data_IF_901825582302
#
_entry.id   IF_901825582302
#
_cell.length_a   1.000
_cell.length_b   1.000
_cell.length_c   1.000
_cell.angle_alpha   90.00
_cell.angle_beta   90.00
_cell.angle_gamma   90.00
#
_symmetry.space_group_name_H-M   'P 1'
#
loop_
_entity.id
_entity.type
_entity.pdbx_description
1 polymer ?
#
# COMPACT_ATOMS: atom_id res chain seq x y z
N UNK A 1 -2.95 5.92 -7.38
CA UNK A 1 -4.48 5.25 -6.96
C UNK A 1 -3.72 4.04 -5.52
N UNK A 2 -4.85 4.13 -4.90
CA UNK A 2 -4.59 3.02 -3.40
C UNK A 2 -4.94 1.79 -4.07
N UNK A 3 -4.46 0.62 -3.24
CA UNK A 3 -4.98 -0.70 -3.43
C UNK A 3 -6.94 -0.48 -3.27
N UNK A 4 -7.40 0.45 -1.80
CA UNK A 4 -8.32 0.74 -1.53
C UNK A 4 -9.36 0.55 -3.12
N UNK A 5 -8.69 2.15 -3.75
CA UNK A 5 -9.68 2.47 -4.81
C UNK A 5 -9.39 1.85 -6.37
N UNK A 6 -8.46 1.02 -6.45
CA UNK A 6 -8.45 -0.24 -7.55
C UNK A 6 -9.36 -1.55 -7.11
N UNK A 7 -9.29 -1.54 -5.82
CA UNK A 7 -10.24 -2.87 -5.76
C UNK A 7 -11.90 -2.71 -5.23
N UNK A 8 -11.94 -1.59 -4.90
CA UNK A 8 -13.18 -1.18 -4.98
C UNK A 8 -14.27 -1.09 -6.35
N UNK A 9 -13.49 -0.09 -7.81
CA UNK A 9 -13.95 -0.33 -8.91
C UNK A 9 -14.07 -1.59 -8.91
N UNK A 10 -13.18 -2.05 -8.87
CA UNK A 10 -13.14 -3.84 -9.69
C UNK A 10 -14.11 -4.45 -8.95
N UNK A 11 -14.39 -4.28 -7.61
CA UNK A 11 -15.52 -4.96 -6.70
C UNK A 11 -16.86 -4.83 -6.76
N UNK A 12 -16.99 -3.59 -7.55
CA UNK A 12 -18.40 -2.64 -7.97
C UNK A 12 -18.56 -3.04 -9.36
N UNK A 13 -18.06 -3.15 -10.49
CA UNK A 13 -18.09 -3.70 -11.71
C UNK A 13 -18.38 -5.18 -11.75
N UNK A 14 -17.81 -6.32 -10.62
CA UNK A 14 -17.75 -6.92 -10.80
C UNK A 14 -19.92 -6.77 -10.04
N UNK A 15 -20.01 -6.91 -9.35
CA UNK A 15 -21.37 -6.52 -8.33
C UNK A 15 -21.92 -6.17 -9.60
N UNK A 16 -21.96 -5.26 -10.37
CA UNK A 16 -22.35 -4.59 -11.34
C UNK A 16 -22.76 -5.96 -12.36
N UNK A 17 -22.11 -6.43 -13.11
CA UNK A 17 -22.03 -7.89 -13.56
C UNK A 17 -22.62 -8.82 -13.26
N UNK A 18 -22.56 -9.20 -11.70
CA UNK A 18 -23.31 -10.55 -10.74
C UNK A 18 -25.00 -10.30 -10.84
N UNK A 19 -25.08 -8.72 -10.95
CA UNK A 19 -26.45 -8.31 -11.17
C UNK A 19 -27.55 -8.01 -12.38
N UNK A 20 -26.51 -8.42 -13.13
CA UNK A 20 -27.00 -8.92 -14.86
C UNK A 20 -27.64 -10.12 -15.32
N UNK A 21 -28.36 -10.33 -15.50
CA UNK A 21 -28.80 -11.24 -17.17
C UNK A 21 -29.13 -11.05 -17.96
N UNK A 22 -29.31 -12.83 -18.71
CA UNK A 22 -29.74 -12.48 -19.97
C UNK A 22 -28.79 -11.98 -21.23
N UNK A 23 -26.98 -12.36 -21.12
CA UNK A 23 -26.29 -11.93 -21.47
C UNK A 23 -26.04 -11.91 -22.85
N UNK A 24 -26.67 -12.65 -23.71
CA UNK A 24 -26.83 -12.54 -25.17
C UNK A 24 -27.84 -11.33 -25.34
N UNK A 25 -28.85 -10.86 -25.00
CA UNK A 25 -29.88 -10.41 -24.85
C UNK A 25 -28.90 -8.83 -24.85
N UNK A 26 -28.07 -8.39 -24.10
CA UNK A 26 -27.56 -7.36 -23.64
C UNK A 26 -26.27 -7.27 -24.73
N UNK A 27 -25.76 -8.13 -25.44
CA UNK A 27 -25.01 -7.98 -26.15
C UNK A 27 -25.68 -7.84 -27.61
N UNK A 28 -26.97 -7.59 -27.61
CA UNK A 28 -27.34 -7.26 -28.88
C UNK A 28 -28.17 -8.74 -29.53
N UNK A 29 -28.12 -9.79 -29.01
CA UNK A 29 -28.31 -10.85 -29.66
C UNK A 29 -29.52 -11.63 -29.11
N UNK A 30 -30.19 -12.84 -30.00
CA UNK A 30 -31.28 -13.43 -29.75
C UNK A 30 -31.76 -13.59 -28.47
N UNK A 31 -33.11 -13.33 -27.85
CA UNK A 31 -33.65 -12.74 -26.60
C UNK A 31 -34.93 -13.58 -26.07
N UNK A 32 -35.71 -12.56 -26.50
CA UNK A 32 -37.32 -12.45 -26.59
C UNK A 32 -37.78 -11.90 -27.76
N UNK A 33 -38.93 -12.48 -28.25
CA UNK A 33 -39.04 -12.26 -29.56
C UNK A 33 -40.10 -11.03 -29.83
N UNK A 34 -40.12 -10.44 -28.82
CA UNK A 34 -39.79 -8.69 -28.79
C UNK A 34 -38.74 -7.68 -29.01
N UNK A 35 -37.29 -8.12 -29.05
CA UNK A 35 -36.18 -7.79 -28.70
C UNK A 35 -35.72 -7.67 -29.99
N UNK A 36 -35.72 -7.01 -30.96
CA UNK A 36 -34.68 -7.66 -32.58
C UNK A 36 -33.13 -7.69 -32.41
N UNK A 37 -32.53 -8.75 -32.95
CA UNK A 37 -31.01 -8.58 -33.00
C UNK A 37 -30.40 -7.48 -33.64
N UNK A 38 -29.26 -6.78 -32.88
CA UNK A 38 -28.73 -5.30 -33.01
C UNK A 38 -27.21 -6.09 -33.23
N UNK A 39 -26.66 -6.85 -33.20
CA UNK A 39 -25.47 -7.71 -33.75
C UNK A 39 -25.53 -8.78 -34.11
N UNK A 40 -24.50 -9.15 -35.10
CA UNK A 40 -24.68 -10.46 -36.12
C UNK A 40 -23.64 -11.18 -35.00
N UNK A 41 -23.74 -12.49 -35.31
CA UNK A 41 -23.57 -13.95 -34.71
C UNK A 41 -21.53 -13.57 -34.85
N UNK A 42 -21.31 -13.09 -35.66
CA UNK A 42 -19.38 -12.48 -35.73
C UNK A 42 -19.05 -11.75 -34.81
N UNK A 43 -19.72 -10.38 -34.86
CA UNK A 43 -19.65 -9.52 -33.88
C UNK A 43 -19.57 -9.77 -32.04
N UNK A 44 -20.77 -10.71 -32.20
CA UNK A 44 -20.77 -11.35 -30.72
C UNK A 44 -20.21 -12.76 -30.02
N UNK A 45 -19.14 -13.42 -31.22
CA UNK A 45 -17.84 -13.62 -31.34
C UNK A 45 -16.60 -12.82 -30.89
N UNK A 46 -16.57 -11.42 -31.63
CA UNK A 46 -15.66 -10.91 -31.32
C UNK A 46 -15.75 -10.36 -29.70
N UNK A 47 -16.78 -9.87 -29.35
CA UNK A 47 -17.17 -9.47 -27.64
C UNK A 47 -16.84 -10.23 -27.25
N UNK A 48 -17.29 -11.63 -27.47
CA UNK A 48 -16.86 -12.88 -26.37
C UNK A 48 -15.84 -13.35 -26.07
N UNK A 49 -15.01 -12.87 -27.29
CA UNK A 49 -12.84 -13.14 -27.21
C UNK A 49 -12.66 -11.87 -26.11
N UNK A 50 -13.29 -10.54 -26.39
CA UNK A 50 -12.45 -9.43 -25.84
C UNK A 50 -12.99 -9.58 -24.20
N UNK A 51 -14.48 -9.95 -24.31
CA UNK A 51 -14.48 -10.02 -22.54
C UNK A 51 -13.86 -11.52 -22.21
N UNK A 52 -13.13 -12.52 -23.04
CA UNK A 52 -12.56 -13.29 -22.10
C UNK A 52 -11.10 -12.83 -21.59
N UNK A 53 -10.52 -11.63 -22.55
CA UNK A 53 -8.86 -11.19 -22.18
C UNK A 53 -9.00 -10.40 -21.04
N UNK A 54 -10.38 -9.80 -20.86
CA UNK A 54 -10.91 -9.15 -19.95
C UNK A 54 -11.09 -9.45 -18.58
N UNK A 55 -11.70 -10.64 -18.43
CA UNK A 55 -11.67 -11.78 -17.46
C UNK A 55 -10.31 -12.63 -17.26
N UNK A 56 -9.24 -12.97 -18.06
CA UNK A 56 -7.60 -12.96 -17.97
C UNK A 56 -7.05 -12.11 -16.94
N UNK A 57 -7.30 -10.39 -17.12
CA UNK A 57 -6.76 -9.36 -16.70
C UNK A 57 -6.89 -9.67 -15.31
N UNK A 58 -8.64 -9.61 -14.35
CA UNK A 58 -8.75 -10.16 -13.54
C UNK A 58 -8.68 -11.70 -12.85
N UNK A 59 -8.42 -12.26 -13.56
CA UNK A 59 -7.37 -13.56 -12.87
C UNK A 59 -6.19 -13.22 -12.84
N UNK A 60 -5.19 -12.62 -13.42
CA UNK A 60 -3.94 -12.19 -13.27
C UNK A 60 -3.78 -11.29 -12.07
N UNK A 61 -4.49 -10.32 -12.23
CA UNK A 61 -4.59 -10.00 -10.80
C UNK A 61 -4.79 -11.12 -9.28
N UNK A 62 -5.85 -11.41 -9.49
CA UNK A 62 -5.70 -13.00 -8.37
C UNK A 62 -4.94 -13.27 -8.37
N UNK A 63 -4.09 -14.09 -8.81
CA UNK A 63 -2.78 -14.64 -9.01
C UNK A 63 -1.71 -13.64 -8.36
N UNK A 64 -1.84 -12.40 -9.22
CA UNK A 64 -0.40 -11.31 -8.24
C UNK A 64 -0.80 -11.59 -6.64
N UNK A 65 -1.62 -11.18 -6.43
CA UNK A 65 -2.37 -10.73 -5.12
C UNK A 65 -2.54 -12.07 -3.68
N UNK A 66 -2.77 -13.38 -4.37
CA UNK A 66 -2.44 -14.85 -3.77
C UNK A 66 -0.57 -14.86 -3.81
N UNK A 67 0.13 -14.21 -4.67
CA UNK A 67 1.46 -14.36 -4.87
C UNK A 67 2.58 -13.70 -3.74
N UNK A 68 1.58 -12.45 -3.48
CA UNK A 68 2.35 -11.68 -3.28
C UNK A 68 2.05 -11.72 -1.21
N UNK A 69 0.59 -11.71 -1.23
CA UNK A 69 0.05 -12.50 0.53
C UNK A 69 0.49 -13.65 1.26
N UNK A 70 1.14 -14.02 -0.15
CA UNK A 70 1.25 -15.93 0.49
C UNK A 70 3.18 -15.65 1.61
N UNK A 71 2.75 -15.66 2.48
CA UNK A 71 4.95 -15.10 2.81
C UNK A 71 5.66 -17.17 3.25
N UNK A 72 4.40 -18.24 3.03
CA UNK A 72 4.76 -19.24 2.74
C UNK A 72 5.16 -19.89 1.44
N UNK A 73 5.33 -19.06 0.33
CA UNK A 73 5.89 -19.22 -1.42
C UNK A 73 6.67 -20.45 -1.83
N UNK A 74 7.70 -20.04 -0.96
CA UNK A 74 9.31 -20.22 -0.71
C UNK A 74 9.67 -21.45 -0.32
N UNK A 75 8.54 -21.97 0.95
CA UNK A 75 8.52 -23.47 1.27
C UNK A 75 7.95 -24.49 0.32
N UNK A 76 9.42 -25.00 -0.68
CA UNK A 76 9.08 -26.12 -1.46
C UNK A 76 8.95 -27.21 -0.87
N UNK A 77 7.73 -27.84 -1.29
CA UNK A 77 7.63 -29.16 -0.46
C UNK A 77 5.87 -29.88 -0.53
N UNK A 78 4.87 -29.19 -1.24
CA UNK A 78 3.25 -29.69 -0.98
C UNK A 78 3.06 -29.79 -1.96
N UNK A 79 3.26 -31.22 -1.99
CA UNK A 79 2.19 -32.37 -2.85
C UNK A 79 0.88 -32.21 -2.80
N UNK A 80 0.42 -32.86 -3.96
CA UNK A 80 -1.14 -32.02 -4.01
C UNK A 80 -2.01 -32.55 -2.49
N UNK A 81 -1.49 -33.60 -1.77
CA UNK A 81 -2.39 -34.00 -0.40
C UNK A 81 -1.50 -33.25 0.52
N UNK A 82 -0.88 -32.44 0.73
CA UNK A 82 0.14 -31.41 1.63
C UNK A 82 -0.17 -29.89 1.83
N UNK A 83 -0.84 -29.25 0.85
CA UNK A 83 -1.72 -27.85 0.37
C UNK A 83 -2.34 -27.65 1.30
N UNK A 84 -1.47 -26.42 1.49
CA UNK A 84 -3.19 -25.31 2.38
C UNK A 84 -3.71 -24.64 1.73
N UNK A 85 -4.50 -23.99 2.45
CA UNK A 85 -5.71 -23.36 2.08
C UNK A 85 -5.09 -22.45 0.64
N UNK A 86 -4.32 -21.51 0.91
CA UNK A 86 -3.46 -20.72 0.36
C UNK A 86 -3.09 -21.08 -0.79
N UNK A 87 -2.14 -22.27 -0.67
CA UNK A 87 -1.58 -22.94 -1.95
C UNK A 87 -2.15 -23.96 -3.00
N UNK A 88 -3.33 -24.01 -2.09
CA UNK A 88 -4.07 -25.09 -3.33
C UNK A 88 -5.03 -24.39 -4.09
N UNK A 89 -5.43 -22.68 -3.57
CA UNK A 89 -5.87 -21.81 -4.08
C UNK A 89 -5.40 -21.24 -5.27
N UNK A 90 -4.41 -20.81 -4.60
CA UNK A 90 -2.92 -20.29 -5.53
C UNK A 90 -2.51 -21.60 -7.12
N UNK A 91 -2.32 -23.13 -6.79
CA UNK A 91 -2.74 -23.97 -7.61
C UNK A 91 -3.74 -23.96 -8.77
N UNK A 92 -4.61 -23.16 -8.36
CA UNK A 92 -6.10 -23.91 -9.10
C UNK A 92 -5.83 -22.62 -9.82
N UNK A 93 -5.59 -21.02 -9.31
CA UNK A 93 -6.10 -20.42 -10.48
C UNK A 93 -5.12 -20.44 -11.42
N UNK A 94 -3.34 -20.37 -10.76
CA UNK A 94 -2.07 -20.59 -12.47
C UNK A 94 -2.85 -21.92 -12.87
N UNK A 95 -3.50 -23.09 -12.54
CA UNK A 95 -3.81 -23.73 -13.65
C UNK A 95 -4.48 -23.28 -14.47
N UNK A 96 -5.82 -22.75 -14.17
CA UNK A 96 -6.79 -21.86 -14.91
C UNK A 96 -6.65 -20.98 -15.49
N UNK A 97 -5.26 -20.40 -15.23
CA UNK A 97 -4.72 -19.17 -15.97
C UNK A 97 -4.07 -19.71 -17.32
N UNK A 98 -3.22 -21.20 -17.02
CA UNK A 98 -2.57 -21.64 -18.15
C UNK A 98 -3.27 -22.50 -19.09
N UNK A 99 -4.72 -22.97 -18.69
CA UNK A 99 -5.42 -23.55 -19.71
C UNK A 99 -6.10 -22.36 -20.54
N UNK A 100 -6.01 -21.30 -20.05
CA UNK A 100 -6.71 -20.14 -20.60
C UNK A 100 -5.85 -19.62 -21.99
N UNK A 101 -6.85 -20.01 -23.27
CA UNK A 101 -6.03 -19.62 -24.73
C UNK A 101 -6.08 -17.84 -24.81
N UNK A 102 -7.63 -17.32 -23.49
CA UNK A 102 -6.70 -15.73 -24.34
C UNK A 102 -6.01 -14.78 -23.99
N UNK A 103 -5.67 -14.36 -24.99
CA UNK A 103 -4.36 -13.37 -25.24
C UNK A 103 -4.47 -12.38 -24.08
N UNK A 104 -3.50 -11.33 -24.03
CA UNK A 104 -3.81 -10.48 -22.98
C UNK A 104 -4.56 -8.76 -23.84
N UNK A 105 -5.54 -8.39 -22.76
CA UNK A 105 -6.11 -7.00 -23.04
C UNK A 105 -5.13 -6.14 -23.81
N UNK A 106 -5.01 -4.89 -24.78
CA UNK A 106 -3.76 -4.51 -25.42
C UNK A 106 -4.48 -2.94 -24.44
N UNK A 107 -3.36 -2.15 -24.89
CA UNK A 107 -3.69 -0.91 -23.82
C UNK A 107 -4.94 0.18 -25.03
N UNK A 108 -4.84 -0.50 -26.23
CA UNK A 108 -5.75 0.29 -26.91
C UNK A 108 -7.43 -0.16 -26.38
N UNK A 109 -7.78 -1.13 -26.38
CA UNK A 109 -9.33 -2.16 -25.63
C UNK A 109 -8.97 -1.71 -24.20
N UNK A 110 -8.44 -1.30 -23.55
CA UNK A 110 -8.22 -1.10 -22.39
C UNK A 110 -8.49 0.40 -22.03
N UNK A 111 -8.19 1.45 -23.09
CA UNK A 111 -8.29 2.73 -23.18
C UNK A 111 -9.59 3.42 -23.94
N UNK A 112 -10.20 2.87 -24.61
CA UNK A 112 -11.63 2.72 -25.41
C UNK A 112 -12.67 2.73 -24.56
N UNK A 113 -13.50 3.17 -24.77
CA UNK A 113 -14.66 3.64 -23.91
C UNK A 113 -15.71 2.37 -25.01
N UNK A 114 -16.57 0.80 -24.42
CA UNK A 114 -16.66 0.32 -25.23
C UNK A 114 -18.68 0.45 -25.66
N UNK A 115 -19.04 0.21 -26.76
CA UNK A 115 -20.55 0.55 -27.14
C UNK A 115 -21.65 0.21 -26.08
N UNK A 116 -21.38 -1.15 -25.65
CA UNK A 116 -22.33 -2.09 -24.80
C UNK A 116 -21.76 -1.88 -23.65
N UNK A 117 -22.90 -1.63 -22.43
CA UNK A 117 -22.29 -1.55 -21.16
C UNK A 117 -21.91 -2.49 -20.38
N UNK A 118 -22.27 -3.87 -20.86
CA UNK A 118 -21.82 -5.01 -20.49
C UNK A 118 -20.18 -5.14 -20.23
N UNK A 119 -19.87 -4.71 -21.78
CA UNK A 119 -18.42 -4.83 -21.85
C UNK A 119 -17.46 -4.06 -21.31
N UNK A 120 -17.98 -2.70 -21.33
CA UNK A 120 -17.69 -1.87 -20.41
C UNK A 120 -17.44 -1.55 -19.12
N UNK A 121 -18.08 -2.37 -18.30
CA UNK A 121 -18.23 -3.01 -16.93
C UNK A 121 -16.76 -4.05 -17.03
N UNK A 122 -16.56 -5.29 -18.11
CA UNK A 122 -15.55 -6.00 -18.23
C UNK A 122 -14.11 -5.33 -18.08
N UNK A 123 -14.49 -4.01 -19.35
CA UNK A 123 -13.00 -3.01 -19.13
C UNK A 123 -12.69 -2.19 -18.39
N UNK A 124 -13.59 -2.09 -17.38
CA UNK A 124 -13.48 -1.17 -16.27
C UNK A 124 -12.84 -2.41 -15.37
N UNK A 125 -12.98 -3.24 -15.16
CA UNK A 125 -12.45 -4.72 -14.37
C UNK A 125 -11.19 -5.01 -14.71
N UNK A 126 -10.78 -5.13 -16.18
CA UNK A 126 -9.32 -5.27 -16.54
C UNK A 126 -8.52 -3.99 -16.11
N UNK A 127 -9.07 -2.76 -16.40
CA UNK A 127 -8.31 -1.69 -16.65
C UNK A 127 -7.99 -1.59 -15.16
N UNK A 128 -8.87 -2.18 -14.22
CA UNK A 128 -8.82 -1.85 -12.27
C UNK A 128 -7.39 -2.98 -12.13
N UNK A 129 -7.83 -3.94 -12.71
CA UNK A 129 -7.17 -4.99 -12.51
C UNK A 129 -5.78 -4.56 -12.79
N UNK A 130 -5.36 -4.54 -14.39
CA UNK A 130 -3.61 -4.27 -14.98
C UNK A 130 -3.29 -2.70 -14.03
N UNK A 131 -4.31 -1.72 -13.34
CA UNK A 131 -3.83 -0.98 -12.46
C UNK A 131 -3.29 -1.38 -11.00
N UNK A 132 -4.01 -2.58 -10.59
CA UNK A 132 -3.91 -2.95 -9.42
C UNK A 132 -2.60 -3.81 -8.92
N UNK A 133 -2.46 -4.59 -10.07
CA UNK A 133 -0.85 -4.82 -10.13
C UNK A 133 0.60 -4.34 -9.81
N UNK A 134 0.42 -2.86 -10.23
CA UNK A 134 1.05 -1.94 -9.25
C UNK A 134 1.33 -1.82 -8.18
N UNK A 135 -0.05 -1.95 -7.62
CA UNK A 135 -0.29 -1.82 -6.11
C UNK A 135 0.84 -2.90 -4.83
N UNK A 136 1.09 -4.31 -5.83
CA UNK A 136 1.91 -5.24 -5.71
C UNK A 136 3.46 -4.89 -5.50
N UNK A 137 3.79 -3.84 -6.69
CA UNK A 137 5.01 -3.76 -6.47
C UNK A 137 5.60 -3.09 -6.00
N UNK A 138 4.84 -1.98 -5.21
CA UNK A 138 5.01 -0.89 -4.39
C UNK A 138 5.14 -1.73 -3.08
N UNK A 139 4.10 -0.67 -2.19
CA UNK A 139 3.78 -1.00 -0.76
C UNK A 139 3.68 -2.69 0.45
N UNK A 140 2.57 -2.87 -0.71
CA UNK A 140 2.08 -4.54 -0.87
C UNK A 140 2.51 -5.31 -1.40
N UNK A 141 4.55 -5.58 -1.75
CA UNK A 141 5.18 -6.35 -2.38
C UNK A 141 5.26 -7.31 -0.74
N UNK A 142 5.69 -8.53 -1.27
CA UNK A 142 5.95 -9.47 -0.41
C UNK A 142 7.01 -9.32 0.78
N UNK A 143 6.36 -9.47 2.18
CA UNK A 143 7.40 -9.25 3.29
C UNK A 143 7.31 -7.82 3.73
N UNK A 144 6.62 -7.10 2.89
CA UNK A 144 5.96 -5.79 3.96
C UNK A 144 4.87 -5.42 4.17
N UNK A 145 3.59 -6.36 3.85
CA UNK A 145 3.01 -6.49 4.90
C UNK A 145 2.35 -7.76 6.05
N UNK A 146 1.82 -7.00 6.88
CA UNK A 146 1.43 -8.03 8.08
C UNK A 146 0.84 -9.15 8.07
N UNK A 147 1.04 -10.28 9.27
CA UNK A 147 0.14 -11.23 8.85
C UNK A 147 -1.58 -10.83 8.28
N UNK A 148 -2.00 -10.07 9.17
CA UNK A 148 -3.55 -10.00 9.49
C UNK A 148 -3.99 -8.89 8.27
N UNK A 149 -2.61 -8.16 7.13
CA UNK A 149 -2.75 -7.96 5.81
C UNK A 149 -2.60 -8.74 4.60
N UNK A 150 -2.08 -9.53 4.72
CA UNK A 150 -1.94 -10.85 4.14
C UNK A 150 -3.20 -11.32 3.78
N UNK A 151 -4.17 -11.63 5.01
CA UNK A 151 -5.42 -12.44 4.86
C UNK A 151 -6.71 -11.52 4.51
N UNK A 152 -6.65 -9.99 4.75
CA UNK A 152 -7.44 -9.24 4.33
C UNK A 152 -7.36 -9.06 2.66
N UNK A 153 -5.99 -9.24 2.46
CA UNK A 153 -5.33 -9.34 0.41
C UNK A 153 -6.40 -11.03 -0.35
N UNK A 154 -5.50 -11.84 0.64
CA UNK A 154 -6.61 -13.26 0.58
C UNK A 154 -8.01 -13.30 0.04
N UNK A 155 -8.49 -12.72 1.31
CA UNK A 155 -9.86 -12.27 1.38
C UNK A 155 -10.16 -12.12 0.15
N UNK A 156 -10.39 -10.85 -0.19
CA UNK A 156 -10.29 -10.04 -1.39
C UNK A 156 -10.20 -10.84 -2.65
N UNK A 157 -8.86 -11.85 -2.93
CA UNK A 157 -8.46 -12.49 -3.75
C UNK A 157 -9.46 -13.70 -4.04
N UNK A 158 -9.68 -14.49 -3.00
CA UNK A 158 -10.79 -15.50 -3.47
C UNK A 158 -12.45 -14.97 -3.74
N UNK A 159 -12.73 -13.79 -3.60
CA UNK A 159 -13.83 -13.01 -3.15
C UNK A 159 -14.47 -13.15 -4.69
N UNK A 160 -13.36 -12.11 -5.28
CA UNK A 160 -13.07 -11.78 -6.72
C UNK A 160 -12.72 -12.58 -7.65
N UNK A 161 -12.31 -13.93 -7.16
CA UNK A 161 -12.39 -15.42 -8.04
C UNK A 161 -13.50 -16.08 -7.94
N UNK A 162 -13.97 -16.28 -7.06
CA UNK A 162 -15.90 -16.81 -6.68
C UNK A 162 -16.67 -15.82 -7.96
N UNK A 163 -16.69 -14.60 -7.57
CA UNK A 163 -17.45 -13.79 -8.88
C UNK A 163 -17.01 -14.61 -10.29
N UNK A 164 -15.88 -14.14 -10.45
CA UNK A 164 -15.23 -14.69 -11.69
C UNK A 164 -15.65 -15.87 -12.44
N UNK A 165 -15.61 -16.80 -11.15
CA UNK A 165 -16.23 -18.37 -11.51
C UNK A 165 -18.11 -18.26 -11.66
N UNK A 166 -18.86 -17.72 -11.11
CA UNK A 166 -20.53 -17.04 -11.01
C UNK A 166 -20.71 -16.91 -12.49
N UNK A 167 -19.98 -15.92 -13.21
CA UNK A 167 -19.80 -14.63 -13.93
C UNK A 167 -19.42 -15.64 -15.25
N UNK A 168 -18.49 -16.41 -15.30
CA UNK A 168 -18.11 -17.69 -16.24
C UNK A 168 -19.16 -18.67 -16.30
N UNK A 169 -19.98 -19.08 -15.54
CA UNK A 169 -20.93 -19.98 -15.60
C UNK A 169 -22.00 -19.45 -16.37
N UNK A 170 -22.30 -17.84 -16.22
CA UNK A 170 -23.60 -17.14 -16.67
C UNK A 170 -23.05 -16.72 -18.63
N UNK A 171 -21.57 -16.57 -18.80
CA UNK A 171 -21.33 -16.07 -19.89
C UNK A 171 -21.34 -17.53 -20.71
N UNK A 172 -21.24 -18.76 -20.67
CA UNK A 172 -20.96 -20.31 -21.38
C UNK A 172 -21.79 -20.42 -22.80
N UNK A 173 -23.04 -19.70 -23.12
CA UNK A 173 -24.28 -19.38 -24.13
C UNK A 173 -23.55 -18.53 -24.91
N UNK A 174 -22.39 -17.55 -25.03
CA UNK A 174 -22.19 -16.68 -25.73
C UNK A 174 -20.73 -16.86 -26.52
N UNK A 175 -21.27 -16.69 -28.45
CA UNK A 175 -19.94 -17.35 -29.57
C UNK A 175 -18.52 -16.96 -28.80
N UNK A 176 -17.66 -17.33 -29.13
CA UNK A 176 -16.15 -17.00 -28.79
C UNK A 176 -15.95 -17.34 -26.93
N UNK A 177 -16.86 -17.73 -26.79
CA UNK A 177 -16.54 -18.22 -25.08
C UNK A 177 -15.42 -19.46 -24.98
N UNK A 178 -15.21 -19.21 -24.09
CA UNK A 178 -14.35 -20.55 -23.31
C UNK A 178 -14.10 -20.32 -22.11
N UNK A 179 -15.15 -21.55 -21.09
CA UNK A 179 -15.11 -21.35 -19.77
C UNK A 179 -13.90 -22.35 -19.42
N UNK A 180 -13.59 -21.39 -17.57
CA UNK A 180 -12.83 -22.09 -17.10
C UNK A 180 -12.62 -23.55 -16.60
N UNK A 181 -11.84 -24.35 -17.39
CA UNK A 181 -12.06 -25.88 -17.36
C UNK A 181 -11.84 -26.26 -15.61
N UNK A 182 -11.05 -25.99 -14.84
CA UNK A 182 -11.40 -26.28 -13.42
C UNK A 182 -12.45 -25.54 -12.72
N UNK A 183 -12.93 -25.28 -12.99
CA UNK A 183 -14.17 -24.35 -12.73
C UNK A 183 -14.58 -24.53 -11.40
N UNK A 184 -15.04 -25.65 -11.01
CA UNK A 184 -15.62 -26.00 -9.70
C UNK A 184 -14.40 -26.50 -8.67
N UNK A 185 -13.59 -26.51 -9.30
CA UNK A 185 -12.45 -27.04 -8.43
C UNK A 185 -11.88 -25.52 -7.48
N UNK A 186 -11.52 -24.71 -8.58
CA UNK A 186 -10.82 -23.29 -8.11
C UNK A 186 -12.28 -22.78 -7.75
N UNK A 187 -13.51 -22.82 -7.85
CA UNK A 187 -14.73 -22.28 -6.91
C UNK A 187 -14.59 -22.78 -5.43
N UNK A 188 -13.99 -23.90 -5.30
CA UNK A 188 -14.01 -24.86 -3.91
C UNK A 188 -12.64 -24.19 -3.51
N UNK A 189 -11.46 -24.11 -3.95
CA UNK A 189 -10.04 -23.71 -3.41
C UNK A 189 -10.68 -22.12 -2.79
N UNK A 190 -11.43 -21.38 -3.74
CA UNK A 190 -11.23 -20.12 -3.60
C UNK A 190 -12.18 -19.84 -2.11
N UNK A 191 -12.95 -20.78 -2.06
CA UNK A 191 -14.06 -20.47 -1.02
C UNK A 191 -13.61 -20.83 0.15
N UNK A 192 -12.70 -22.36 0.20
CA UNK A 192 -11.67 -22.58 1.52
C UNK A 192 -11.05 -21.29 1.70
N UNK A 193 -10.26 -21.10 0.87
CA UNK A 193 -9.20 -19.98 1.03
C UNK A 193 -9.91 -18.49 1.85
N UNK A 194 -11.28 -18.20 1.29
CA UNK A 194 -11.99 -17.38 2.47
C UNK A 194 -12.17 -16.87 3.28
N UNK A 195 -12.55 -18.53 3.65
CA UNK A 195 -13.32 -18.89 4.81
C UNK A 195 -11.51 -19.41 5.98
N UNK A 196 -10.54 -19.18 5.65
CA UNK A 196 -9.07 -19.36 6.56
C UNK A 196 -8.69 -18.21 6.28
N UNK A 197 -8.85 -17.53 5.50
CA UNK A 197 -8.18 -16.06 5.65
C UNK A 197 -9.25 -14.93 6.22
N UNK A 198 -10.63 -15.38 6.26
CA UNK A 198 -11.81 -14.69 6.83
C UNK A 198 -11.73 -14.81 8.47
N UNK A 199 -11.01 -15.74 9.06
CA UNK A 199 -10.98 -16.55 10.56
C UNK A 199 -10.72 -15.39 11.36
N UNK A 200 -9.83 -14.24 10.81
CA UNK A 200 -9.21 -13.18 11.80
C UNK A 200 -10.11 -11.96 11.33
N UNK A 201 -9.99 -11.11 12.62
CA UNK A 201 -10.04 -9.58 11.96
C UNK A 201 -9.54 -9.08 10.95
N UNK A 202 -10.20 -8.58 10.32
CA UNK A 202 -8.96 -7.80 8.78
C UNK A 202 -8.58 -6.63 8.75
N UNK A 203 -7.50 -6.51 8.82
CA UNK A 203 -6.60 -5.49 8.87
C UNK A 203 -6.79 -4.22 7.57
N UNK A 204 -7.09 -3.31 7.70
CA UNK A 204 -7.94 -2.43 6.30
C UNK A 204 -7.03 -1.83 6.16
N UNK A 205 -5.61 -1.04 6.85
CA UNK A 205 -4.82 -0.59 6.38
C UNK A 205 -4.37 -0.83 4.88
N UNK A 206 -4.18 -2.07 4.47
CA UNK A 206 -3.92 -2.10 3.40
C UNK A 206 -4.50 -1.51 2.22
N UNK A 207 -6.23 -0.64 2.47
CA UNK A 207 -6.44 -0.32 1.61
C UNK A 207 -5.92 1.23 1.23
N UNK A 208 -5.08 1.63 2.12
CA UNK A 208 -4.29 3.06 1.88
C UNK A 208 -3.09 2.97 1.76
N UNK A 209 -2.56 1.53 1.43
CA UNK A 209 -1.46 1.61 0.18
C UNK A 209 -1.42 1.09 -0.85
N UNK A 210 -0.23 1.12 -1.53
CA UNK A 210 -0.69 0.89 -3.02
C UNK A 210 0.63 1.64 -4.22
N UNK A 211 0.62 1.73 -5.11
CA UNK A 211 1.89 1.99 -6.11
C UNK A 211 1.38 3.57 -6.01
N UNK A 212 2.51 4.43 -5.72
CA UNK A 212 2.53 5.77 -5.41
C UNK A 212 3.55 6.28 -6.34
N UNK A 213 3.66 7.42 -7.08
CA UNK A 213 4.84 7.54 -7.99
C UNK A 213 5.89 7.88 -6.92
N UNK A 214 7.08 7.39 -7.13
CA UNK A 214 8.54 7.66 -6.41
C UNK A 214 8.28 9.58 -6.16
N UNK A 215 8.40 9.87 -4.78
CA UNK A 215 8.31 11.59 -4.44
C UNK A 215 9.48 12.10 -5.63
N UNK A 216 9.40 13.04 -6.29
CA UNK A 216 10.24 13.96 -6.48
C UNK A 216 10.19 14.85 -5.82
N UNK A 217 11.39 15.83 -6.18
CA UNK A 217 11.73 16.93 -6.02
C UNK A 217 11.08 18.04 -6.76
N UNK A 218 10.70 19.07 -5.77
CA UNK A 218 10.30 19.94 -6.37
C UNK A 218 11.04 20.92 -7.26
N UNK A 219 11.52 20.71 -8.48
CA UNK A 219 12.52 21.26 -9.38
C UNK A 219 12.06 23.00 -9.82
N UNK A 220 12.92 23.71 -9.81
CA UNK A 220 12.97 24.81 -10.03
C UNK A 220 13.77 26.20 -9.01
N UNK A 221 14.00 27.64 -9.44
CA UNK A 221 14.64 28.39 -8.44
C UNK A 221 13.48 27.96 -6.66
N UNK A 222 14.51 28.86 -6.16
CA UNK A 222 13.23 28.96 -4.36
C UNK A 222 12.28 29.86 -4.71
N UNK A 223 10.99 29.18 -3.85
CA UNK A 223 9.88 29.75 -3.82
C UNK A 223 9.82 30.84 -2.81
N UNK A 224 9.51 32.39 -2.96
CA UNK A 224 9.14 32.94 -2.25
C UNK A 224 8.67 32.84 -0.77
N UNK A 225 8.91 33.56 0.28
CA UNK A 225 8.10 33.44 1.71
C UNK A 225 8.60 32.20 2.35
N UNK A 226 7.46 31.28 2.82
CA UNK A 226 6.86 29.93 3.31
C UNK A 226 6.81 29.06 2.66
N UNK A 227 6.15 29.44 1.24
CA UNK A 227 6.48 28.24 0.33
C UNK A 227 8.33 27.77 -0.32
N UNK A 228 9.01 28.54 0.07
CA UNK A 228 10.39 28.50 0.55
C UNK A 228 10.98 27.25 0.93
N UNK A 229 10.33 27.56 2.25
CA UNK A 229 10.60 26.47 3.76
C UNK A 229 9.89 25.38 3.28
N UNK A 230 8.24 25.69 2.98
CA UNK A 230 7.26 23.98 2.61
C UNK A 230 8.44 23.10 1.20
N UNK A 231 8.79 23.84 0.03
CA UNK A 231 9.69 23.47 -0.51
C UNK A 231 10.99 22.33 -0.60
N UNK A 232 11.90 23.31 0.42
CA UNK A 232 12.92 22.80 1.40
C UNK A 232 12.86 21.27 2.05
N UNK A 233 11.75 21.47 2.84
CA UNK A 233 11.31 20.53 3.68
C UNK A 233 10.72 19.58 2.68
N UNK A 234 10.17 19.54 2.13
CA UNK A 234 9.77 18.22 1.40
C UNK A 234 10.93 17.76 0.16
N UNK A 235 11.61 18.52 -0.46
CA UNK A 235 13.00 18.16 -0.55
C UNK A 235 13.79 17.25 0.02
N UNK A 236 13.88 17.66 0.83
CA UNK A 236 14.63 17.15 2.43
C UNK A 236 14.07 16.02 2.57
N UNK A 237 12.55 15.60 2.52
CA UNK A 237 12.13 14.18 2.77
C UNK A 237 12.33 13.42 1.83
N UNK A 238 12.45 13.90 0.72
CA UNK A 238 12.37 12.79 -0.75
C UNK A 238 14.08 12.84 -0.85
N UNK A 239 14.93 13.43 -0.14
CA UNK A 239 16.63 12.96 -0.16
C UNK A 239 16.64 11.76 1.32
N UNK A 240 15.49 11.92 2.06
CA UNK A 240 15.59 11.13 3.48
C UNK A 240 15.12 9.62 2.82
N UNK A 241 14.53 9.99 1.33
CA UNK A 241 14.51 8.07 0.93
C UNK A 241 15.37 7.33 0.53
N UNK A 242 16.94 8.30 0.72
CA UNK A 242 18.27 7.39 0.84
C UNK A 242 18.53 7.50 2.09
N UNK A 243 19.38 5.83 2.74
CA UNK A 243 19.96 5.73 4.27
C UNK A 243 20.85 6.83 4.61
N UNK A 244 20.85 7.79 5.13
CA UNK A 244 21.67 8.48 5.92
C UNK A 244 23.06 8.39 6.75
N UNK A 245 24.43 8.66 6.24
CA UNK A 245 24.85 8.44 7.26
C UNK A 245 24.95 9.00 9.13
N UNK A 246 25.16 9.10 10.05
CA UNK A 246 25.18 9.45 11.39
C UNK A 246 25.16 10.71 11.37
N UNK A 247 26.18 10.90 11.16
CA UNK A 247 26.76 12.64 10.80
C UNK A 247 25.57 13.40 10.17
N UNK A 248 25.01 12.89 9.18
CA UNK A 248 23.92 13.29 8.09
C UNK A 248 22.57 13.53 8.74
N UNK A 249 22.52 12.24 9.47
CA UNK A 249 21.05 12.11 10.30
C UNK A 249 21.07 13.16 11.35
N UNK A 250 21.92 13.35 12.46
CA UNK A 250 22.53 14.30 13.51
C UNK A 250 22.43 15.83 12.68
N UNK A 251 22.25 16.12 11.74
CA UNK A 251 22.82 17.41 11.06
C UNK A 251 20.85 17.82 10.94
N UNK A 252 20.55 17.08 10.12
CA UNK A 252 18.85 16.99 9.44
C UNK A 252 17.98 16.88 11.52
N UNK A 253 18.64 16.03 11.68
CA UNK A 253 17.86 15.89 13.77
C UNK A 253 17.63 17.65 14.05
N UNK A 254 19.56 18.63 13.81
CA UNK A 254 19.60 19.97 14.55
C UNK A 254 18.72 20.80 13.48
N UNK A 255 18.28 20.39 12.22
CA UNK A 255 17.61 21.38 11.34
C UNK A 255 16.06 21.41 11.35
N UNK A 256 15.96 20.07 12.17
CA UNK A 256 14.61 19.84 12.87
C UNK A 256 13.85 20.22 13.71
N UNK A 257 15.21 20.33 14.82
CA UNK A 257 14.84 21.11 15.79
C UNK A 257 14.54 22.81 15.41
N UNK A 258 15.62 23.63 14.93
CA UNK A 258 15.14 24.90 14.47
C UNK A 258 14.61 25.08 14.24
N UNK A 259 13.98 24.44 12.75
CA UNK A 259 12.71 24.15 12.21
C UNK A 259 11.60 24.87 13.01
N UNK A 260 11.10 23.84 13.78
CA UNK A 260 10.25 23.47 14.55
C UNK A 260 9.93 24.62 15.67
N UNK A 261 11.12 25.17 15.91
CA UNK A 261 11.00 26.71 17.12
C UNK A 261 10.87 27.46 16.58
N UNK A 262 11.57 27.81 15.08
CA UNK A 262 11.14 28.99 14.70
C UNK A 262 9.84 29.25 13.95
N UNK A 263 9.22 27.99 13.66
CA UNK A 263 7.58 27.79 13.48
C UNK A 263 6.88 28.34 13.83
N UNK A 264 6.94 27.96 15.79
CA UNK A 264 6.50 28.15 16.53
C UNK A 264 6.45 29.27 16.85
N UNK A 265 7.39 30.26 16.82
CA UNK A 265 7.55 31.81 16.95
C UNK A 265 6.58 32.67 16.06
N UNK A 266 6.09 32.05 14.57
CA UNK A 266 5.15 33.13 13.63
C UNK A 266 4.03 32.20 13.58
N UNK A 267 3.99 30.97 14.35
CA UNK A 267 1.86 30.71 14.49
C UNK A 267 0.98 31.11 15.72
N UNK A 268 1.89 32.18 16.56
CA UNK A 268 0.91 32.90 17.48
C UNK A 268 -0.37 33.73 17.09
N UNK A 269 -0.67 34.37 16.02
CA UNK A 269 -1.37 35.22 15.78
C UNK A 269 -2.38 34.47 14.44
N UNK A 270 -1.50 33.30 13.54
CA UNK A 270 -2.43 32.53 12.92
C UNK A 270 -3.00 31.53 12.93
N UNK A 271 -1.94 30.58 13.81
CA UNK A 271 -2.60 29.24 13.72
C UNK A 271 -1.79 28.57 15.58
N UNK A 272 -1.90 29.24 16.58
CA UNK A 272 -2.07 28.99 18.21
C UNK A 272 -2.05 27.68 18.78
N UNK A 273 -2.94 27.47 17.60
CA UNK A 273 -3.25 25.26 18.18
C UNK A 273 -1.87 24.61 17.90
N UNK A 274 -1.06 24.94 16.60
CA UNK A 274 0.00 24.47 16.28
C UNK A 274 1.20 24.78 17.56
N UNK A 275 1.35 25.67 18.13
CA UNK A 275 2.57 26.00 18.73
C UNK A 275 3.06 24.79 20.24
N UNK A 276 2.00 24.54 20.67
CA UNK A 276 2.21 23.20 21.85
C UNK A 276 3.22 22.58 21.34
N UNK A 277 2.34 21.70 20.41
CA UNK A 277 3.17 20.50 19.63
C UNK A 277 4.26 20.75 18.88
N UNK A 278 4.76 22.27 18.49
CA UNK A 278 6.16 22.62 17.60
C UNK A 278 7.09 22.60 18.66
N UNK A 279 6.74 23.34 19.99
CA UNK A 279 7.57 23.32 21.24
C UNK A 279 8.01 21.85 21.50
N UNK A 280 6.64 21.12 22.09
CA UNK A 280 7.24 19.45 22.32
C UNK A 280 8.41 19.20 21.22
N UNK A 281 7.86 19.00 20.17
CA UNK A 281 8.49 18.89 19.06
C UNK A 281 10.09 18.97 18.72
N UNK A 282 10.07 20.49 19.25
CA UNK A 282 11.62 20.65 19.18
C UNK A 282 12.23 20.01 20.45
N UNK A 283 11.48 19.80 21.47
CA UNK A 283 12.31 19.69 22.81
C UNK A 283 12.53 18.05 22.37
N UNK A 284 11.87 17.42 21.58
CA UNK A 284 11.98 15.64 21.39
C UNK A 284 13.33 15.69 20.30
N UNK A 285 13.12 16.65 19.75
CA UNK A 285 14.70 16.62 18.58
C UNK A 285 15.70 17.35 18.98
N UNK A 286 15.84 17.57 20.63
CA UNK A 286 16.81 17.86 21.42
C UNK A 286 17.35 17.04 22.13
N UNK A 287 16.26 16.17 23.02
CA UNK A 287 16.66 14.82 23.52
C UNK A 287 17.16 13.98 22.46
N UNK A 288 16.71 13.84 21.14
CA UNK A 288 17.83 13.09 19.98
C UNK A 288 18.75 13.16 19.48
N UNK A 289 19.12 14.61 19.65
CA UNK A 289 20.48 15.15 19.58
C UNK A 289 21.17 14.73 20.50
N UNK A 290 20.71 14.62 21.54
CA UNK A 290 21.65 14.01 22.76
C UNK A 290 22.39 12.77 23.06
N UNK A 291 21.05 11.79 22.49
CA UNK A 291 21.41 10.33 22.20
C UNK A 291 22.12 9.79 21.10
N UNK A 292 22.21 10.68 20.08
CA UNK A 292 23.07 10.81 18.96
C UNK A 292 24.83 11.20 18.75
N UNK A 293 24.55 11.76 20.38
CA UNK A 293 26.18 12.27 20.21
C UNK A 293 27.32 11.17 20.37
N UNK A 294 27.46 10.22 20.33
CA UNK A 294 28.05 9.23 20.72
C UNK A 294 27.77 7.95 19.06
N UNK A 295 26.83 8.16 18.26
CA UNK A 295 26.58 7.39 17.09
C UNK A 295 27.20 7.94 15.77
N UNK A 296 28.09 6.55 15.95
CA UNK A 296 28.83 6.69 14.68
C UNK A 296 28.25 6.10 13.55
N UNK A 297 28.60 6.11 12.12
CA UNK A 297 27.90 5.17 11.10
C UNK A 297 28.52 6.15 9.76
N UNK A 298 28.59 5.26 8.73
CA UNK A 298 29.38 5.60 7.18
C UNK A 298 28.67 4.99 6.35
N UNK A 299 27.42 4.54 6.57
CA UNK A 299 26.60 3.74 5.23
C UNK A 299 25.90 5.18 4.80
N UNK A 300 25.56 5.15 3.62
CA UNK A 300 24.45 5.85 3.13
C UNK A 300 25.51 7.57 2.78
N UNK A 301 23.89 8.06 2.30
CA UNK A 301 24.65 9.70 2.10
C UNK A 301 23.24 10.26 2.19
N UNK A 302 23.10 11.46 3.11
CA UNK A 302 22.48 12.31 3.39
C UNK A 302 22.90 13.89 3.04
N UNK A 303 23.93 14.25 2.29
CA UNK A 303 24.29 15.65 1.90
C UNK A 303 23.11 16.23 1.28
N UNK A 304 22.50 15.52 0.65
CA UNK A 304 21.24 16.47 0.24
C UNK A 304 19.90 16.85 0.75
N UNK A 305 20.04 15.69 1.73
CA UNK A 305 19.01 15.73 2.55
C UNK A 305 19.53 17.32 3.90
N UNK A 306 20.87 17.24 4.08
CA UNK A 306 21.34 18.48 5.08
C UNK A 306 21.10 19.05 4.54
N UNK A 307 21.41 19.37 3.25
CA UNK A 307 21.56 20.91 2.25
C UNK A 307 19.85 21.81 2.52
N UNK A 308 18.85 20.76 2.22
CA UNK A 308 17.73 21.01 2.14
C UNK A 308 17.00 21.34 3.83
N UNK A 309 17.84 20.91 4.45
CA UNK A 309 16.85 20.92 5.71
C UNK A 309 17.81 22.31 6.23
N UNK A 310 19.53 22.86 5.74
CA UNK A 310 19.82 23.82 6.24
C UNK A 310 19.04 24.85 5.48
N UNK A 311 18.90 24.90 4.14
CA UNK A 311 17.81 26.00 3.32
C UNK A 311 16.41 26.19 3.78
N UNK A 312 15.68 24.91 4.06
CA UNK A 312 14.38 25.30 4.97
C UNK A 312 14.42 26.25 5.95
N UNK A 313 15.67 26.09 6.73
CA UNK A 313 15.99 26.66 8.48
C UNK A 313 16.67 28.64 7.89
N UNK A 314 17.35 28.33 7.01
CA UNK A 314 17.79 29.72 6.50
C UNK A 314 16.32 30.43 5.98
N UNK A 315 15.73 30.08 5.30
CA UNK A 315 14.59 30.77 4.95
C UNK A 315 13.94 30.65 6.12
N UNK A 316 13.52 30.26 6.52
CA UNK A 316 12.56 29.98 7.94
C UNK A 316 13.18 31.29 8.54
N UNK A 317 14.37 31.66 8.71
CA UNK A 317 15.39 32.50 9.99
C UNK A 317 14.45 34.01 8.73
N UNK A 318 14.76 33.57 7.32
CA UNK A 318 14.68 35.33 7.00
C UNK A 318 13.23 35.61 6.74
N UNK A 319 11.80 34.93 7.08
CA UNK A 319 10.37 35.01 7.40
C UNK A 319 10.74 36.28 8.55
N UNK A 320 9.87 37.18 8.10
CA UNK A 320 9.25 37.90 8.99
C UNK A 320 7.86 37.42 9.41
N UNK A 321 8.05 37.31 10.87
CA UNK A 321 6.73 36.92 11.84
C UNK A 321 5.12 37.22 10.87
N UNK A 322 4.84 38.57 10.36
CA UNK A 322 3.94 39.65 9.73
C UNK A 322 3.98 38.90 8.57
N UNK A 323 4.40 37.95 7.80
CA UNK A 323 4.91 37.95 6.58
C UNK A 323 3.56 36.34 6.14
N UNK A 324 3.24 35.66 7.16
CA UNK A 324 2.36 35.02 7.30
C UNK A 324 1.18 35.19 7.70
N UNK A 325 0.27 35.79 6.97
CA UNK A 325 -1.29 35.96 7.18
C UNK A 325 -2.40 35.07 6.71
N UNK A 326 -1.60 33.46 6.76
CA UNK A 326 -2.66 32.34 6.75
C UNK A 326 -2.24 31.75 7.59
N UNK A 327 -3.21 30.58 8.11
CA UNK A 327 -3.01 29.43 8.76
C UNK A 327 -2.84 27.86 7.71
N UNK A 328 -3.36 28.19 6.64
CA UNK A 328 -2.83 27.40 5.38
C UNK A 328 -1.49 26.76 5.41
N UNK A 329 -0.60 27.55 4.95
CA UNK A 329 0.92 27.18 4.78
C UNK A 329 1.62 26.43 6.04
N UNK A 330 1.23 27.04 7.73
CA UNK A 330 1.67 25.99 8.65
C UNK A 330 1.14 25.05 9.34
N UNK A 331 -0.07 24.93 8.76
CA UNK A 331 -1.15 23.42 8.27
C UNK A 331 0.17 22.56 7.64
N UNK A 332 0.33 23.02 6.67
CA UNK A 332 0.88 21.99 5.20
C UNK A 332 2.36 22.06 5.92
N UNK A 333 2.86 23.06 6.78
CA UNK A 333 4.13 22.53 7.23
C UNK A 333 4.33 21.51 8.55
N UNK A 334 3.18 21.83 9.63
CA UNK A 334 2.66 20.66 10.06
C UNK A 334 2.66 19.20 9.95
N UNK A 335 2.22 18.92 7.94
CA UNK A 335 1.92 17.71 7.76
C UNK A 335 3.18 17.34 7.29
N UNK A 336 4.12 17.95 6.75
CA UNK A 336 5.64 17.81 6.65
C UNK A 336 6.47 17.73 7.85
N UNK A 337 6.11 17.86 8.85
CA UNK A 337 6.47 17.59 10.33
C UNK A 337 6.33 16.23 10.60
N UNK A 338 4.82 16.28 10.71
CA UNK A 338 4.38 14.72 10.91
C UNK A 338 5.21 13.62 9.97
N UNK A 339 5.17 14.00 8.87
CA UNK A 339 5.97 12.76 7.80
C UNK A 339 7.53 12.98 7.50
N UNK A 340 8.33 14.08 8.28
CA UNK A 340 9.46 13.75 8.40
C UNK A 340 9.49 13.04 10.11
N UNK A 341 8.81 13.45 10.86
CA UNK A 341 8.98 12.33 12.06
C UNK A 341 9.24 11.00 11.97
N UNK A 342 7.96 10.39 11.20
CA UNK A 342 7.79 9.27 10.78
C UNK A 342 8.93 8.78 9.94
N UNK A 343 9.13 9.62 9.15
CA UNK A 343 10.57 9.04 8.27
C UNK A 343 12.28 8.82 8.97
N UNK A 344 12.45 9.78 9.85
CA UNK A 344 13.30 9.75 10.46
C UNK A 344 13.30 8.66 12.37
N UNK A 345 11.86 8.44 11.94
CA UNK A 345 12.08 7.25 13.36
C UNK A 345 12.42 5.96 12.66
N UNK A 346 11.57 5.80 11.18
CA UNK A 346 11.99 4.27 10.69
C UNK A 346 13.15 4.47 10.46
N UNK A 347 14.08 5.94 9.69
CA UNK A 347 15.43 5.54 9.77
C UNK A 347 16.29 4.70 10.80
N UNK A 348 16.18 5.33 12.15
CA UNK A 348 16.82 5.01 13.33
C UNK A 348 16.42 3.56 13.72
N UNK A 349 15.38 3.03 13.48
CA UNK A 349 14.78 2.01 13.75
C UNK A 349 15.05 0.99 12.59
N UNK A 350 15.52 1.54 11.35
CA UNK A 350 16.17 0.48 10.14
C UNK A 350 17.57 0.32 10.68
N UNK A 351 18.36 1.35 10.68
CA UNK A 351 19.93 1.38 11.42
C UNK A 351 20.17 0.55 12.49
N UNK A 352 19.38 0.51 13.37
CA UNK A 352 19.16 -0.68 14.41
C UNK A 352 18.66 -2.25 14.21
N UNK A 353 18.03 -2.44 13.79
CA UNK A 353 17.37 -3.30 13.11
C UNK A 353 18.83 -3.69 12.22
N UNK A 354 19.47 -3.12 11.21
CA UNK A 354 20.15 -3.37 10.12
C UNK A 354 22.01 -3.50 10.55
N UNK A 355 21.52 -3.04 11.93
CA UNK A 355 22.81 -3.00 12.54
C UNK A 355 24.04 -1.83 11.93
N UNK A 356 23.27 -0.71 11.06
CA UNK A 356 24.54 0.17 10.24
C UNK A 356 24.58 1.44 11.53
N UNK A 357 24.31 1.35 12.29
CA UNK A 357 24.48 2.36 13.18
C UNK A 357 25.15 1.69 14.72
N UNK A 358 26.05 2.67 14.85
CA UNK A 358 27.29 2.01 16.37
C UNK A 358 27.15 3.14 17.44
N UNK A 359 27.46 2.97 18.42
CA UNK A 359 27.86 3.84 19.75
C UNK A 359 29.27 3.48 20.37
N UNK A 360 30.19 4.65 20.79
CA UNK A 360 30.99 3.94 21.44
C UNK A 360 30.35 4.03 22.76
N UNK A 361 31.48 2.86 23.24
CA UNK A 361 30.85 2.34 24.63
C UNK A 361 32.40 2.05 25.16
N UNK A 362 32.00 2.98 26.57
CA UNK A 362 33.47 2.78 27.46
C UNK A 362 33.34 1.06 28.24
N UNK A 363 34.02 0.11 27.43
CA UNK A 363 33.94 -0.85 28.53
C UNK A 363 35.62 -1.13 29.14
N UNK A 364 34.80 -1.69 30.31
CA UNK A 364 36.42 -2.07 31.30
C UNK A 364 37.53 -2.94 31.01
N UNK A 365 38.62 -2.81 30.70
CA UNK A 365 39.77 -3.63 30.24
C UNK A 365 39.98 -4.54 31.49
N UNK A 366 39.89 -6.18 31.48
CA UNK A 366 40.14 -6.85 32.64
C UNK A 366 41.64 -7.07 31.93
N UNK A 367 42.30 -6.73 32.74
CA UNK A 367 43.78 -7.04 32.66
C UNK A 367 44.41 -8.01 33.60
N UNK A 368 44.62 -9.67 33.45
CA UNK A 368 44.82 -10.62 34.11
C UNK A 368 46.56 -10.41 34.45
N UNK A 369 46.60 -10.47 35.59
CA UNK A 369 48.13 -10.37 36.47
C UNK A 369 48.99 -8.83 37.02
N UNK A 370 48.11 -7.96 36.76
CA UNK A 370 49.24 -6.65 37.13
C UNK A 370 49.11 -6.21 38.38
N UNK A 371 47.96 -6.72 39.36
CA UNK A 371 48.02 -5.99 40.80
C UNK A 371 47.44 -4.25 40.83
N UNK A 372 47.24 -4.02 39.65
CA UNK A 372 46.85 -2.23 39.18
C UNK A 372 45.11 -2.27 39.63
N UNK A 373 45.28 -1.36 40.70
CA UNK A 373 44.15 -0.91 41.08
C UNK A 373 42.99 0.14 40.60
N UNK A 374 43.61 0.03 39.02
CA UNK A 374 42.32 0.84 38.28
C UNK A 374 42.58 -0.02 36.70
N UNK A 375 41.55 -0.29 36.61
CA UNK A 375 41.35 -0.79 34.74
C UNK A 375 41.61 0.43 34.00
N UNK A 376 42.31 -0.15 33.14
CA UNK A 376 41.76 1.15 31.84
C UNK A 376 40.77 0.75 30.61
N UNK A 377 40.05 1.97 30.89
CA UNK A 377 38.75 2.02 30.05
C UNK A 377 39.27 1.71 28.50
N UNK A 378 38.76 0.93 28.19
CA UNK A 378 38.38 0.88 26.05
C UNK A 378 37.38 1.64 25.66
N UNK A 379 37.45 1.87 24.52
CA UNK A 379 36.59 2.50 23.84
C UNK A 379 36.24 1.13 22.72
N UNK A 380 34.59 0.80 22.80
CA UNK A 380 34.45 -0.04 21.76
C UNK A 380 33.26 0.12 20.71
N UNK A 381 33.11 0.12 19.33
CA UNK A 381 32.00 0.74 19.14
C UNK A 381 31.35 -0.62 18.63
N UNK A 382 30.00 -0.60 19.29
CA UNK A 382 29.06 -1.82 19.54
C UNK A 382 27.63 -1.05 18.62
N UNK A 383 27.20 -1.95 18.40
CA UNK A 383 25.60 -1.71 16.91
C UNK A 383 24.85 -1.42 17.96
N UNK A 384 23.89 0.16 17.30
CA UNK A 384 22.38 0.26 18.00
C UNK A 384 22.07 -0.50 18.15
N UNK A 385 21.48 -0.78 19.49
CA UNK A 385 20.25 -2.09 19.50
C UNK A 385 19.66 -1.76 21.51
N UNK A 386 18.59 -1.83 21.77
CA UNK A 386 17.65 -2.22 23.02
C UNK A 386 19.06 -2.16 23.59
N UNK A 387 19.55 -3.23 24.41
CA UNK A 387 20.21 -3.29 25.01
C UNK A 387 21.59 -1.78 25.17
N UNK A 388 21.94 -1.33 24.22
CA UNK A 388 23.64 -0.58 24.14
C UNK A 388 23.24 0.96 23.91
N UNK A 389 21.78 1.33 23.59
CA UNK A 389 21.55 2.50 23.40
C UNK A 389 20.14 2.69 23.37
N UNK A 390 19.30 2.73 24.69
CA UNK A 390 17.89 2.12 25.07
C UNK A 390 17.25 3.63 25.01
N UNK A 391 18.03 4.72 24.63
CA UNK A 391 17.47 6.12 25.00
C UNK A 391 17.21 6.63 23.81
N UNK A 392 17.86 6.43 23.00
CA UNK A 392 17.84 7.09 21.20
C UNK A 392 16.49 6.08 20.76
N UNK A 393 16.28 4.34 21.23
CA UNK A 393 15.39 3.82 20.56
C UNK A 393 13.62 3.94 21.43
N UNK A 394 13.89 4.70 22.59
CA UNK A 394 13.08 4.73 23.57
C UNK A 394 12.35 6.21 23.21
N UNK A 395 13.23 7.23 23.02
CA UNK A 395 12.54 8.36 22.49
C UNK A 395 12.02 8.48 21.01
N UNK A 396 12.76 7.34 19.91
CA UNK A 396 11.99 7.33 18.85
C UNK A 396 10.82 6.82 18.42
N UNK A 397 10.92 5.59 19.69
CA UNK A 397 9.29 4.91 19.62
C UNK A 397 8.50 5.83 20.53
N UNK A 398 8.47 6.31 21.53
CA UNK A 398 7.58 6.89 22.72
C UNK A 398 7.57 8.77 22.75
N UNK A 399 8.29 9.17 22.45
CA UNK A 399 8.07 10.54 22.04
C UNK A 399 8.01 11.01 20.35
N UNK A 400 8.50 10.28 19.58
CA UNK A 400 8.84 11.13 18.09
C UNK A 400 7.50 10.41 17.17
N UNK A 401 6.90 9.44 17.34
CA UNK A 401 5.81 8.51 17.40
C UNK A 401 4.58 8.65 17.91
N UNK A 402 3.76 9.67 17.72
CA UNK A 402 2.45 9.09 18.75
C UNK A 402 1.38 7.80 18.47
N UNK A 403 0.73 7.03 18.66
CA UNK A 403 0.41 5.29 18.89
C UNK A 403 -0.05 5.61 17.46
N UNK A 404 0.03 4.81 16.70
CA UNK A 404 -0.64 4.77 15.05
C UNK A 404 -2.36 4.35 15.38
N UNK A 405 -2.68 5.70 14.25
CA UNK A 405 -4.46 5.15 14.47
C UNK A 405 -4.70 3.77 13.71
N UNK A 406 -5.56 2.57 14.35
CA UNK A 406 -5.48 1.66 13.86
C UNK A 406 -6.15 1.93 12.35
N UNK A 407 -5.92 1.61 11.06
CA UNK A 407 -6.71 2.22 10.17
C UNK A 407 -8.01 1.78 9.66
N UNK A 408 -8.77 2.41 9.81
CA UNK A 408 -9.73 1.68 9.74
C UNK A 408 -10.16 1.90 7.94
N UNK A 409 -10.70 1.01 7.39
CA UNK A 409 -11.19 0.86 6.08
C UNK A 409 -11.84 1.72 5.62
N UNK A 410 -11.73 2.83 4.35
CA UNK A 410 -13.04 3.31 3.95
C UNK A 410 -14.03 3.49 3.80
N UNK A 411 -15.67 3.64 3.99
CA UNK A 411 -16.68 3.45 3.77
C UNK A 411 -17.38 2.92 2.63
N UNK A 412 -16.59 3.09 1.83
CA UNK A 412 -16.63 2.91 0.38
C UNK A 412 -16.28 1.55 0.03
N UNK A 413 -14.43 1.22 0.80
CA UNK A 413 -14.15 -0.14 0.65
C UNK A 413 -14.75 -1.22 1.20
N UNK A 414 -15.13 -0.63 2.49
CA UNK A 414 -15.88 -1.41 3.22
C UNK A 414 -17.66 -2.33 2.57
N UNK A 415 -18.19 -1.05 1.85
CA UNK A 415 -19.50 -1.63 1.21
C UNK A 415 -19.40 -1.87 -0.05
N UNK A 416 -17.77 -1.98 -0.68
CA UNK A 416 -17.83 -2.79 -1.83
C UNK A 416 -17.47 -3.94 -1.47
N UNK A 417 -17.07 -4.67 -0.68
CA UNK A 417 -16.88 -6.06 -0.12
C UNK A 417 -17.98 -6.81 0.35
N UNK A 418 -18.88 -5.89 1.03
CA UNK A 418 -20.35 -6.49 1.49
C UNK A 418 -20.80 -6.84 0.49
N UNK A 419 -21.06 -5.86 -0.54
CA UNK A 419 -21.96 -5.95 -1.23
C UNK A 419 -21.82 -6.74 -3.04
N UNK A 420 -20.13 -7.35 -2.97
CA UNK A 420 -19.89 -7.99 -3.77
C UNK A 420 -20.18 -9.75 -3.01
N UNK A 421 -20.25 -10.00 -1.89
CA UNK A 421 -20.76 -11.38 -0.78
C UNK A 421 -21.40 -11.47 -1.20
N UNK A 422 -22.38 -10.58 -0.69
CA UNK A 422 -23.81 -10.96 -1.03
C UNK A 422 -24.11 -10.64 -2.43
N UNK A 423 -23.71 -10.21 -3.54
CA UNK A 423 -24.27 -10.88 -4.88
C UNK A 423 -23.32 -11.86 -5.75
N UNK A 424 -22.28 -12.74 -4.49
CA UNK A 424 -22.16 -14.03 -4.94
C UNK A 424 -22.97 -15.29 -4.54
N UNK A 425 -23.31 -14.87 -3.40
CA UNK A 425 -24.58 -15.76 -2.50
C UNK A 425 -25.69 -15.60 -3.15
N UNK A 426 -26.10 -14.34 -3.82
CA UNK A 426 -27.74 -13.94 -4.72
C UNK A 426 -28.30 -15.42 -5.66
N UNK A 427 -28.57 -16.07 -5.41
CA UNK A 427 -29.78 -16.59 -6.42
C UNK A 427 -30.79 -16.56 -6.45
N UNK A 428 -30.95 -16.43 -8.07
CA UNK A 428 -31.97 -15.48 -7.92
C UNK A 428 -33.18 -17.10 -7.94
N UNK A 429 -34.66 -16.48 -7.45
CA UNK A 429 -35.91 -16.94 -6.98
C UNK A 429 -36.41 -18.06 -7.85
N UNK A 430 -36.63 -19.41 -7.68
CA UNK A 430 -37.14 -20.12 -8.37
C UNK A 430 -37.94 -19.95 -8.91
N UNK A 431 -38.44 -19.63 -10.11
CA UNK A 431 -39.93 -19.37 -10.33
C UNK A 431 -40.75 -20.37 -10.01
N UNK A 432 -41.86 -20.25 -8.83
CA UNK A 432 -42.73 -20.96 -8.43
C UNK A 432 -43.57 -21.56 -9.74
N UNK A 433 -43.65 -22.88 -10.10
CA UNK A 433 -44.01 -23.81 -10.87
C UNK A 433 -45.79 -23.74 -10.77
N UNK A 434 -46.75 -23.01 -11.87
CA UNK A 434 -47.82 -22.60 -11.67
C UNK A 434 -48.78 -23.67 -11.16
N UNK A 435 -49.77 -23.51 -10.73
CA UNK A 435 -50.46 -24.35 -9.89
C UNK A 435 -51.13 -25.38 -11.49
N UNK A 436 -50.92 -26.39 -10.90
CA UNK A 436 -51.77 -27.61 -12.06
C UNK A 436 -53.08 -27.09 -11.84
N UNK A 437 -54.02 -26.87 -13.02
CA UNK A 437 -55.42 -26.77 -12.71
C UNK A 437 -55.71 -27.60 -13.91
#
# INVERSE_FOLDING_TARGET
>A
MTYGQNGTLLRQELTTLLRQHRIQQRLGGAGSHTIPESTTAEERELLGQQIRRYRGAALGWCVHAVMEANPRINLGGSTERSRGPVEEFRHRLLESIRMSNAGIASMKELSVEQKYPIVESWRQIAKAAVLGEHDFAGDLARGRMSQQECMTVLTDAAEVTRALVVLDKRYEGIPGWIPIRVRGRLDRAAEVCAAFAGYDDPDYSVDQRGWRPPAATIDGGPLPGIGGVLQAEHNMLVHLSRFPEALSLRRVLDGQRILSHQAARRAPDVAPELIEGWLEREQTYKNLMGATRNVGGIVGNGGAAVAEAANAVSRMRELHVDEITSAEPLRDLNKLFTRADARIASIIEQGAAERLYFVSVKVPRIVDGTGQLVSPVRERYMPVSAAIDSDLLAITRYELRPPPISPTASEAARESRRELRESIDHRPERRASPPNR
#
